data_IF_580706526508
#
_entry.id   IF_580706526508
#
_cell.length_a   1.000
_cell.length_b   1.000
_cell.length_c   1.000
_cell.angle_alpha   90.00
_cell.angle_beta   90.00
_cell.angle_gamma   90.00
#
_symmetry.space_group_name_H-M   'P 1'
#
loop_
_entity.id
_entity.type
_entity.pdbx_description
1 polymer ?
#
# COMPACT_ATOMS: atom_id res chain seq x y z
N UNK A 1 36.81 -13.93 -18.29
CA UNK A 1 35.94 -13.79 -17.03
C UNK A 1 34.41 -14.53 -17.28
N UNK A 2 34.16 -14.64 -16.15
CA UNK A 2 32.49 -14.75 -16.57
C UNK A 2 31.90 -14.43 -14.72
N UNK A 3 30.75 -14.28 -14.94
CA UNK A 3 29.81 -14.07 -13.51
C UNK A 3 28.47 -14.47 -13.52
N UNK A 4 27.81 -15.07 -12.77
CA UNK A 4 26.34 -14.95 -12.57
C UNK A 4 26.07 -15.06 -11.48
N UNK A 5 24.91 -14.27 -11.21
CA UNK A 5 23.83 -14.45 -10.16
C UNK A 5 23.04 -15.23 -9.74
N UNK A 6 22.64 -16.11 -8.80
CA UNK A 6 21.52 -16.74 -8.91
C UNK A 6 20.58 -16.74 -7.06
N UNK A 7 19.35 -16.73 -7.87
CA UNK A 7 18.12 -16.10 -6.60
C UNK A 7 17.66 -17.56 -6.19
N UNK A 8 18.11 -18.19 -5.21
CA UNK A 8 17.24 -19.13 -4.67
C UNK A 8 16.41 -19.16 -3.66
N UNK A 9 14.78 -19.49 -3.99
CA UNK A 9 13.73 -19.59 -3.23
C UNK A 9 14.01 -20.00 -1.55
N UNK A 10 13.52 -19.61 -1.03
CA UNK A 10 13.77 -19.87 0.33
C UNK A 10 12.66 -20.23 0.86
N UNK A 11 11.29 -19.35 1.05
CA UNK A 11 10.13 -18.93 1.79
C UNK A 11 9.19 -18.19 0.92
N UNK A 12 8.01 -18.03 1.50
CA UNK A 12 7.04 -17.30 0.88
C UNK A 12 6.34 -18.04 -0.05
N UNK A 13 5.36 -17.32 -1.30
CA UNK A 13 5.09 -17.15 -2.20
C UNK A 13 5.81 -18.93 -2.83
N UNK A 14 4.85 -19.70 -3.19
CA UNK A 14 5.89 -20.88 -3.90
C UNK A 14 6.47 -20.49 -5.38
N UNK A 15 7.70 -20.60 -5.53
CA UNK A 15 8.57 -20.65 -6.73
C UNK A 15 8.85 -21.95 -7.72
N UNK A 16 7.86 -21.96 -8.41
CA UNK A 16 8.09 -23.22 -9.08
C UNK A 16 9.49 -24.07 -10.00
N UNK A 17 10.16 -22.74 -10.10
CA UNK A 17 11.42 -22.50 -10.73
C UNK A 17 12.63 -23.18 -9.21
N UNK A 18 12.17 -22.80 -8.36
CA UNK A 18 12.91 -22.97 -7.13
C UNK A 18 14.34 -22.07 -7.52
N UNK A 19 14.65 -21.80 -8.35
CA UNK A 19 16.48 -21.19 -8.77
C UNK A 19 16.40 -20.42 -10.24
N UNK A 20 16.86 -19.30 -9.90
CA UNK A 20 16.69 -18.08 -11.34
C UNK A 20 17.80 -17.87 -11.45
N UNK A 21 18.90 -18.05 -12.58
CA UNK A 21 20.17 -17.63 -12.91
C UNK A 21 20.11 -16.71 -13.64
N UNK A 22 20.69 -15.60 -13.76
CA UNK A 22 21.20 -14.37 -14.84
C UNK A 22 22.52 -14.18 -15.05
N UNK A 23 23.52 -14.04 -16.20
CA UNK A 23 24.54 -13.74 -16.62
C UNK A 23 24.68 -12.26 -16.11
N UNK A 24 25.85 -11.91 -15.76
CA UNK A 24 26.54 -10.48 -15.79
C UNK A 24 27.34 -10.58 -16.86
N UNK A 25 27.27 -9.46 -17.61
CA UNK A 25 27.35 -9.17 -19.19
C UNK A 25 28.37 -7.65 -19.04
N UNK A 26 28.84 -7.45 -20.24
CA UNK A 26 29.63 -6.32 -20.66
C UNK A 26 30.75 -5.79 -19.51
N UNK A 27 30.78 -4.77 -19.04
CA UNK A 27 31.75 -4.08 -18.29
C UNK A 27 31.38 -4.49 -16.98
N UNK A 28 30.24 -5.34 -16.34
CA UNK A 28 29.90 -5.60 -15.02
C UNK A 28 31.46 -6.93 -14.72
N UNK A 29 31.58 -6.85 -15.97
CA UNK A 29 32.79 -8.48 -15.76
C UNK A 29 34.09 -7.63 -15.54
N UNK A 30 34.69 -6.40 -15.47
CA UNK A 30 36.05 -5.38 -15.02
C UNK A 30 35.53 -4.91 -13.66
N UNK A 31 36.64 -4.90 -12.91
CA UNK A 31 36.73 -4.21 -12.03
C UNK A 31 36.17 -2.65 -12.08
N UNK A 32 34.92 -2.64 -10.51
CA UNK A 32 34.09 -1.54 -10.71
C UNK A 32 33.07 -1.51 -9.67
N UNK A 33 32.96 -0.12 -9.42
CA UNK A 33 31.33 -0.19 -8.83
C UNK A 33 30.32 -0.21 -9.63
N UNK A 34 29.27 -0.87 -9.64
CA UNK A 34 27.86 -0.90 -10.63
C UNK A 34 26.50 -0.88 -9.66
N UNK A 35 26.69 0.13 -9.36
CA UNK A 35 25.37 0.43 -8.96
C UNK A 35 24.36 0.15 -9.51
N UNK A 36 23.84 0.20 -10.93
CA UNK A 36 22.84 -0.62 -11.63
C UNK A 36 23.09 -1.99 -12.10
N UNK A 37 22.82 -2.95 -11.92
CA UNK A 37 23.32 -4.42 -12.70
C UNK A 37 21.83 -4.47 -13.52
N UNK A 38 22.59 -4.74 -14.85
CA UNK A 38 21.47 -5.15 -15.69
C UNK A 38 21.62 -6.81 -15.64
N UNK A 39 20.58 -7.29 -15.53
CA UNK A 39 20.75 -8.90 -15.95
C UNK A 39 20.01 -9.55 -17.30
N UNK A 40 20.79 -10.57 -17.98
CA UNK A 40 20.77 -11.44 -19.21
C UNK A 40 20.36 -12.73 -18.78
N UNK A 41 19.44 -13.39 -19.08
CA UNK A 41 17.78 -12.70 -18.79
C UNK A 41 17.56 -12.09 -17.58
N UNK A 42 16.95 -11.13 -17.34
CA UNK A 42 16.51 -10.75 -16.09
C UNK A 42 15.58 -11.53 -15.55
N UNK A 43 15.78 -12.22 -14.16
CA UNK A 43 15.33 -12.97 -13.16
C UNK A 43 13.48 -13.03 -13.42
N UNK A 44 12.58 -13.84 -13.76
CA UNK A 44 11.06 -13.57 -13.15
C UNK A 44 11.28 -14.12 -11.44
N UNK A 45 11.42 -13.78 -11.04
CA UNK A 45 11.10 -13.85 -9.38
C UNK A 45 9.27 -13.96 -8.89
N UNK A 46 8.88 -14.65 -8.04
CA UNK A 46 7.61 -14.76 -7.62
C UNK A 46 7.50 -13.42 -6.63
N UNK A 47 6.62 -12.33 -6.94
CA UNK A 47 6.11 -11.79 -5.24
C UNK A 47 6.04 -12.52 -4.10
N UNK A 48 6.16 -11.74 -3.10
CA UNK A 48 6.08 -12.62 -1.55
C UNK A 48 6.60 -13.59 -1.17
N UNK A 49 7.99 -12.91 -2.16
CA UNK A 49 9.15 -14.39 -1.91
C UNK A 49 10.34 -14.16 -1.53
N UNK A 50 11.05 -15.07 -0.82
CA UNK A 50 12.55 -14.50 -0.05
C UNK A 50 13.18 -15.50 -1.04
N UNK A 51 14.59 -14.51 -1.35
CA UNK A 51 15.45 -15.67 -2.23
C UNK A 51 16.49 -15.50 -1.67
N UNK A 52 17.56 -16.17 -1.18
CA UNK A 52 19.03 -16.36 -0.79
C UNK A 52 19.62 -16.07 -2.33
N UNK A 53 20.39 -14.46 -2.41
CA UNK A 53 21.02 -14.00 -3.42
C UNK A 53 22.41 -14.26 -3.66
N UNK A 54 23.43 -15.36 -4.50
CA UNK A 54 24.60 -15.75 -4.70
C UNK A 54 25.49 -15.76 -6.02
N UNK A 55 26.54 -14.65 -5.52
CA UNK A 55 27.33 -14.29 -6.72
C UNK A 55 28.10 -15.62 -6.99
N UNK A 56 28.75 -15.72 -8.23
CA UNK A 56 29.36 -16.96 -8.99
C UNK A 56 30.47 -16.09 -9.72
N UNK A 57 31.71 -15.69 -9.49
CA UNK A 57 33.01 -15.46 -10.61
C UNK A 57 33.80 -16.31 -10.51
N UNK A 58 34.16 -16.25 -12.51
CA UNK A 58 35.48 -17.29 -12.44
C UNK A 58 36.81 -16.17 -13.17
N UNK A 59 37.63 -16.32 -12.90
CA UNK A 59 38.47 -15.60 -13.85
C UNK A 59 39.26 -16.00 -14.69
N UNK A 60 40.06 -15.37 -15.69
CA UNK A 60 40.41 -15.90 -16.57
C UNK A 60 41.30 -17.17 -16.71
N UNK A 61 41.88 -17.34 -15.55
CA UNK A 61 42.52 -18.22 -15.22
C UNK A 61 41.82 -19.22 -14.63
N UNK A 62 40.32 -19.97 -14.62
CA UNK A 62 39.92 -20.51 -14.05
C UNK A 62 39.56 -20.15 -12.44
N UNK A 63 39.85 -19.74 -12.26
CA UNK A 63 39.73 -19.33 -10.79
C UNK A 63 38.21 -18.99 -10.25
N UNK A 64 37.43 -19.86 -9.50
CA UNK A 64 36.22 -19.52 -8.91
C UNK A 64 36.20 -19.03 -7.25
N UNK A 65 35.26 -18.10 -7.77
CA UNK A 65 34.55 -17.31 -6.02
C UNK A 65 33.38 -16.97 -6.33
N UNK A 66 32.61 -17.19 -4.95
CA UNK A 66 31.30 -17.43 -4.81
C UNK A 66 31.27 -16.41 -3.28
N UNK A 67 30.00 -15.61 -3.46
CA UNK A 67 29.65 -14.34 -2.52
C UNK A 67 28.01 -14.78 -2.37
N UNK A 68 27.88 -15.02 -0.76
CA UNK A 68 26.26 -14.55 -0.55
C UNK A 68 25.77 -13.32 0.23
N UNK A 69 25.43 -12.81 -0.85
CA UNK A 69 25.02 -11.69 -0.24
C UNK A 69 23.76 -11.59 1.22
N UNK A 70 23.14 -12.51 1.37
CA UNK A 70 21.85 -13.11 2.21
C UNK A 70 20.53 -13.31 1.10
N UNK A 71 19.55 -12.89 2.08
CA UNK A 71 18.17 -12.98 1.77
C UNK A 71 17.49 -11.69 0.97
N UNK A 72 17.08 -11.56 -0.12
CA UNK A 72 15.66 -10.87 -0.49
C UNK A 72 14.80 -11.26 -0.21
N UNK A 73 13.77 -10.30 0.46
CA UNK A 73 12.57 -10.67 0.04
C UNK A 73 11.80 -10.03 -1.34
N UNK A 74 11.39 -10.21 -2.40
CA UNK A 74 11.05 -9.70 -2.93
C UNK A 74 9.51 -9.52 -3.09
N UNK A 75 9.36 -8.36 -3.67
CA UNK A 75 7.45 -7.92 -4.10
C UNK A 75 7.54 -6.86 -4.46
N UNK A 76 6.49 -6.68 -6.08
CA UNK A 76 6.06 -5.89 -6.73
C UNK A 76 4.65 -5.73 -7.20
N UNK A 77 4.11 -6.73 -5.67
CA UNK A 77 2.20 -6.24 -6.34
C UNK A 77 2.08 -5.39 -4.80
N UNK A 78 1.29 -3.90 -5.71
CA UNK A 78 1.05 -3.20 -4.78
C UNK A 78 0.22 -3.44 -3.57
N UNK A 79 0.14 -3.12 -2.88
CA UNK A 79 -1.03 -3.03 -1.54
C UNK A 79 -2.28 -2.60 -1.73
N UNK A 80 -3.07 -3.46 -0.89
CA UNK A 80 -4.53 -3.89 -1.32
C UNK A 80 -5.00 -3.10 -0.22
N UNK A 81 -6.54 -2.50 -0.09
CA UNK A 81 -7.12 -1.67 1.03
C UNK A 81 -8.63 -1.94 0.23
N UNK A 82 -9.17 -1.79 1.43
CA UNK A 82 -11.23 -2.15 1.50
C UNK A 82 -11.40 -1.34 2.39
N UNK A 83 -12.15 -0.20 1.48
CA UNK A 83 -13.15 0.47 2.71
C UNK A 83 -14.50 -0.16 3.26
N UNK A 84 -14.31 -0.74 4.75
CA UNK A 84 -15.34 -1.04 5.66
C UNK A 84 -16.33 -0.27 5.82
N UNK A 85 -15.75 1.64 6.44
CA UNK A 85 -16.80 2.42 6.65
C UNK A 85 -16.30 3.58 6.55
N UNK A 86 -17.00 5.19 6.04
CA UNK A 86 -17.85 4.95 5.42
C UNK A 86 -18.65 4.07 4.08
N UNK A 87 -19.30 3.34 3.69
CA UNK A 87 -19.86 3.22 2.36
C UNK A 87 -19.84 4.14 1.27
N UNK A 88 -19.95 3.72 0.17
CA UNK A 88 -20.64 4.14 -1.08
C UNK A 88 -21.91 5.16 -1.36
N UNK A 89 -22.58 6.18 -1.60
CA UNK A 89 -23.66 7.01 -0.97
C UNK A 89 -24.29 6.93 0.52
N UNK A 90 -23.02 6.68 1.01
CA UNK A 90 -23.77 7.01 2.47
C UNK A 90 -23.68 7.99 3.57
N UNK A 91 -23.99 8.23 4.52
CA UNK A 91 -24.07 9.29 5.10
C UNK A 91 -23.27 8.94 6.51
N UNK A 92 -22.50 10.07 7.16
CA UNK A 92 -22.10 9.89 8.14
C UNK A 92 -22.19 11.05 9.26
N UNK A 93 -21.93 10.86 10.26
CA UNK A 93 -21.62 12.22 11.26
C UNK A 93 -20.61 12.00 12.20
N UNK A 94 -19.57 11.30 12.05
CA UNK A 94 -18.36 10.93 12.96
C UNK A 94 -17.12 11.05 11.30
N UNK A 95 -15.91 11.48 11.70
CA UNK A 95 -14.86 11.57 11.49
C UNK A 95 -13.94 10.19 10.79
N UNK A 96 -14.46 8.92 11.65
CA UNK A 96 -14.46 7.66 12.13
C UNK A 96 -14.48 7.20 10.47
N UNK A 97 -13.44 6.44 10.35
CA UNK A 97 -12.71 5.43 9.60
C UNK A 97 -12.98 3.48 10.00
N UNK A 98 -13.10 2.83 8.84
CA UNK A 98 -12.66 1.28 8.81
C UNK A 98 -12.80 0.63 7.61
N UNK A 99 -10.90 0.52 7.67
CA UNK A 99 -10.59 -0.50 5.97
C UNK A 99 -10.39 -1.41 6.78
N UNK A 100 -9.83 -2.11 5.52
CA UNK A 100 -9.01 -3.68 5.80
C UNK A 100 -7.01 -3.25 4.81
N UNK A 101 -6.46 -3.45 5.68
CA UNK A 101 -5.02 -3.84 4.80
C UNK A 101 -4.41 -5.06 4.60
N UNK A 102 -4.39 -5.62 3.58
CA UNK A 102 -3.77 -7.07 3.43
C UNK A 102 -1.96 -7.24 3.61
N UNK A 103 -1.20 -5.88 3.83
CA UNK A 103 -0.37 -6.17 4.10
C UNK A 103 0.59 -4.96 4.70
N UNK A 104 1.36 -4.27 5.56
CA UNK A 104 1.65 -3.46 5.96
C UNK A 104 2.52 -2.41 5.22
N UNK A 105 1.93 -1.14 5.60
CA UNK A 105 2.47 0.12 4.72
C UNK A 105 3.69 0.66 5.22
N UNK A 106 4.30 1.29 4.36
CA UNK A 106 5.47 2.10 4.39
C UNK A 106 4.97 3.36 5.02
N UNK A 107 3.69 3.48 4.27
CA UNK A 107 3.05 5.20 4.26
C UNK A 107 1.99 5.23 3.69
N UNK A 108 1.18 5.90 4.31
CA UNK A 108 -0.40 5.76 3.45
C UNK A 108 -1.02 7.18 3.67
N UNK A 109 -1.73 7.91 2.93
CA UNK A 109 -2.48 9.05 3.21
C UNK A 109 -3.69 9.01 2.75
N UNK A 110 -5.10 8.92 3.83
CA UNK A 110 -6.19 8.92 3.60
C UNK A 110 -6.95 10.45 3.10
N UNK A 111 -7.39 10.39 1.95
CA UNK A 111 -7.96 11.84 1.47
C UNK A 111 -9.44 11.95 0.85
N UNK A 112 -9.83 12.97 1.59
CA UNK A 112 -11.60 13.37 1.76
C UNK A 112 -11.06 14.78 0.59
N UNK A 113 -11.98 14.67 -0.49
CA UNK A 113 -12.45 15.49 -1.26
C UNK A 113 -13.95 15.63 -1.81
N UNK A 114 -14.07 17.19 -1.49
CA UNK A 114 -15.21 18.10 -1.68
C UNK A 114 -15.54 17.54 -2.79
N UNK A 115 -17.35 16.74 -3.55
CA UNK A 115 -17.49 16.82 -4.67
C UNK A 115 -17.20 18.02 -5.97
N UNK A 116 -17.03 19.58 -5.26
CA UNK A 116 -17.31 20.52 -5.99
C UNK A 116 -15.90 20.66 -6.26
N UNK A 117 -14.44 20.29 -5.58
CA UNK A 117 -13.45 20.41 -5.26
C UNK A 117 -13.30 21.52 -4.36
N UNK A 118 -14.00 22.35 -3.82
CA UNK A 118 -13.59 23.09 -2.48
C UNK A 118 -12.89 22.99 -1.48
N UNK A 119 -12.49 21.56 -0.80
CA UNK A 119 -12.19 21.57 -0.12
C UNK A 119 -11.59 19.95 -0.18
N UNK A 120 -10.34 19.83 0.25
CA UNK A 120 -9.31 18.83 0.04
C UNK A 120 -8.83 18.27 1.73
N UNK A 121 -9.04 17.43 2.42
CA UNK A 121 -8.70 16.92 3.38
C UNK A 121 -7.61 15.66 3.67
N UNK A 122 -6.66 15.99 3.91
CA UNK A 122 -5.66 14.86 3.51
C UNK A 122 -4.78 14.31 5.34
N UNK A 123 -5.16 13.10 5.46
CA UNK A 123 -4.69 12.45 6.96
C UNK A 123 -3.27 11.26 6.72
N UNK A 124 -2.22 11.60 6.95
CA UNK A 124 -0.86 10.62 7.07
C UNK A 124 -1.87 9.47 8.14
N UNK A 125 -1.71 8.63 7.79
CA UNK A 125 -1.61 7.37 8.70
C UNK A 125 -0.83 7.05 9.29
N UNK A 126 -0.15 6.30 10.38
CA UNK A 126 0.56 6.50 11.21
C UNK A 126 1.00 5.07 12.43
N UNK A 127 1.72 4.64 12.64
CA UNK A 127 2.04 3.69 14.08
C UNK A 127 0.93 2.41 13.59
N UNK A 128 0.13 1.53 14.11
CA UNK A 128 -0.75 1.02 13.83
C UNK A 128 -1.73 0.99 12.78
N UNK A 129 -1.69 1.87 12.67
CA UNK A 129 -2.67 2.36 11.21
C UNK A 129 -2.32 1.89 9.66
N UNK A 130 -1.02 1.79 9.94
CA UNK A 130 -0.15 1.11 8.80
C UNK A 130 0.08 -0.56 8.78
N UNK A 131 -0.26 -1.10 9.72
CA UNK A 131 -0.64 -2.37 9.66
C UNK A 131 -1.26 -3.19 9.43
N UNK A 132 -1.15 -4.32 8.82
CA UNK A 132 -2.24 -5.50 8.03
C UNK A 132 -2.83 -5.86 9.33
N UNK A 133 -4.36 -5.63 8.73
CA UNK A 133 -5.64 -6.12 9.18
C UNK A 133 -7.04 -5.59 9.41
N UNK A 134 -7.42 -5.42 10.16
CA UNK A 134 -8.71 -4.76 10.01
C UNK A 134 -8.94 -3.82 11.09
N UNK A 135 -9.28 -2.12 10.88
CA UNK A 135 -9.33 -1.51 11.63
C UNK A 135 -10.83 -0.73 11.83
N UNK A 136 -11.67 -1.29 12.97
CA UNK A 136 -13.37 -0.75 12.73
C UNK A 136 -13.34 0.35 13.75
N UNK A 137 -13.67 1.26 13.13
CA UNK A 137 -13.97 3.24 13.78
C UNK A 137 -13.23 3.57 13.97
N UNK A 138 -11.83 3.29 13.67
CA UNK A 138 -10.68 4.26 13.90
C UNK A 138 -10.44 5.32 13.90
N UNK A 139 -10.20 5.93 15.14
CA UNK A 139 -10.05 7.75 15.58
C UNK A 139 -9.10 7.63 14.61
N UNK A 140 -8.57 8.37 13.52
CA UNK A 140 -7.18 8.64 13.20
C UNK A 140 -6.56 9.19 14.12
N UNK A 141 -4.81 9.15 14.34
CA UNK A 141 -4.08 10.03 14.87
C UNK A 141 -3.71 11.56 14.56
N UNK A 142 -4.29 11.82 13.18
CA UNK A 142 -4.23 13.12 12.68
C UNK A 142 -5.58 12.86 11.92
N UNK A 143 -6.58 13.50 13.02
CA UNK A 143 -8.02 13.95 12.14
C UNK A 143 -7.97 15.46 12.00
N UNK A 144 -8.93 15.51 10.56
CA UNK A 144 -8.97 17.14 10.44
C UNK A 144 -10.45 17.16 10.09
N UNK A 145 -11.65 18.43 10.86
CA UNK A 145 -12.56 18.72 10.76
C UNK A 145 -13.01 18.25 9.47
N UNK A 146 -14.10 17.32 8.95
CA UNK A 146 -14.99 17.91 7.67
C UNK A 146 -16.28 18.63 8.08
N UNK A 147 -16.95 19.53 7.03
CA UNK A 147 -17.31 20.37 6.75
C UNK A 147 -19.15 19.93 6.91
N UNK A 148 -19.74 20.07 7.89
CA UNK A 148 -21.36 19.80 8.00
C UNK A 148 -21.77 19.93 6.76
N UNK A 149 -22.80 19.16 5.99
CA UNK A 149 -24.15 19.19 4.77
C UNK A 149 -22.96 18.78 3.62
N UNK A 150 -21.63 18.74 3.62
CA UNK A 150 -20.59 18.29 2.08
C UNK A 150 -20.63 16.64 1.86
N UNK A 151 -20.74 16.80 0.45
CA UNK A 151 -20.29 15.22 0.23
C UNK A 151 -18.98 15.28 -0.63
N UNK A 152 -18.86 14.17 -0.15
CA UNK A 152 -16.98 13.80 -0.38
C UNK A 152 -17.06 12.56 -1.01
N UNK A 153 -16.14 12.19 -2.15
CA UNK A 153 -15.25 11.44 -2.01
C UNK A 153 -13.75 11.00 -1.21
N UNK A 154 -13.69 9.72 -0.78
CA UNK A 154 -12.51 9.21 -0.42
C UNK A 154 -11.44 8.22 -0.64
N UNK A 155 -10.70 8.71 -1.20
CA UNK A 155 -9.30 7.96 -1.37
C UNK A 155 -8.52 7.66 -0.35
N UNK A 156 -7.25 7.02 -0.95
CA UNK A 156 -5.75 6.49 -0.28
C UNK A 156 -4.56 6.14 -1.55
N UNK A 157 -3.71 6.88 -1.09
CA UNK A 157 -2.41 6.92 -1.51
C UNK A 157 -1.50 5.58 -0.57
N UNK A 158 -1.07 4.89 -0.93
CA UNK A 158 -0.08 4.28 -0.16
C UNK A 158 0.75 3.89 -0.73
N UNK A 159 2.33 3.57 -0.04
CA UNK A 159 3.28 2.58 -0.48
C UNK A 159 3.24 1.78 0.37
N UNK A 160 3.95 0.33 -0.12
CA UNK A 160 4.38 -0.41 0.85
C UNK A 160 6.00 -0.60 1.45
N UNK A 161 6.32 -1.78 1.66
CA UNK A 161 7.60 -1.77 2.49
C UNK A 161 8.84 -2.17 0.92
N UNK A 162 8.16 -2.31 -0.12
CA UNK A 162 8.81 -2.78 -1.09
C UNK A 162 9.11 -1.52 -1.87
N UNK A 163 8.12 -0.70 -1.70
CA UNK A 163 8.27 0.41 -2.80
C UNK A 163 7.28 0.96 -3.66
N UNK A 164 6.09 -0.23 -3.50
CA UNK A 164 4.97 -0.67 -4.92
C UNK A 164 3.86 0.05 -4.15
N UNK A 165 3.28 1.73 -5.24
CA UNK A 165 2.62 2.28 -4.32
C UNK A 165 1.41 2.10 -5.32
N UNK A 166 0.37 2.14 -4.40
CA UNK A 166 -1.51 2.24 -4.83
C UNK A 166 -1.78 3.61 -4.87
N UNK A 167 -2.83 4.09 -5.61
CA UNK A 167 -3.68 4.75 -5.63
C UNK A 167 -5.62 3.92 -5.21
N UNK A 168 -6.11 4.38 -4.34
CA UNK A 168 -7.33 3.54 -4.21
C UNK A 168 -8.66 4.70 -3.79
N UNK A 169 -9.59 4.50 -5.02
CA UNK A 169 -10.81 4.87 -4.84
C UNK A 169 -11.76 4.10 -3.57
N UNK A 170 -11.54 4.62 -1.92
CA UNK A 170 -12.68 3.95 -1.12
C UNK A 170 -13.95 4.08 -1.10
N UNK A 171 -14.52 5.04 -1.11
CA UNK A 171 -15.91 5.25 -0.94
C UNK A 171 -16.48 6.55 -1.89
N UNK A 172 -16.89 6.59 -2.28
CA UNK A 172 -17.76 7.95 -3.42
C UNK A 172 -19.35 8.36 -2.23
N UNK A 173 -19.33 9.61 -2.99
CA UNK A 173 -21.01 10.28 -2.50
C UNK A 173 -20.99 10.33 -1.51
N UNK A 174 -19.99 10.19 -0.10
CA UNK A 174 -20.27 10.18 1.31
C UNK A 174 -20.60 11.70 2.02
N UNK A 175 -22.12 11.66 2.48
CA UNK A 175 -22.49 12.71 2.94
C UNK A 175 -22.21 12.97 4.62
N UNK A 176 -21.47 14.17 4.74
CA UNK A 176 -21.04 14.46 5.91
C UNK A 176 -21.96 14.90 7.12
N UNK A 177 -23.26 14.86 7.31
CA UNK A 177 -24.02 15.44 8.25
C UNK A 177 -24.00 15.24 9.83
N UNK A 178 -23.49 16.47 10.47
CA UNK A 178 -23.91 16.41 12.03
C UNK A 178 -24.85 17.55 12.59
N UNK A 179 -26.06 17.78 11.56
CA UNK A 179 -26.67 18.44 11.69
C UNK A 179 -27.79 17.80 12.57
N UNK A 180 -28.52 17.87 13.53
CA UNK A 180 -29.91 17.29 13.68
C UNK A 180 -31.01 17.66 13.03
N UNK A 181 -32.00 16.06 12.87
CA UNK A 181 -33.37 17.16 12.45
C UNK A 181 -34.22 17.74 13.23
N UNK A 182 -34.67 18.71 12.73
CA UNK A 182 -35.57 19.67 13.16
C UNK A 182 -36.86 19.13 12.91
N UNK A 183 -37.92 19.54 14.36
CA UNK A 183 -39.65 19.42 13.75
C UNK A 183 -39.92 20.69 13.40
N UNK A 184 -40.48 20.98 12.40
CA UNK A 184 -41.19 22.12 11.97
C UNK A 184 -42.67 22.04 12.53
N UNK A 185 -43.00 21.13 12.25
CA UNK A 185 -44.26 20.90 12.95
C UNK A 185 -44.79 19.88 14.01
N UNK A 186 -45.05 19.73 15.23
CA UNK A 186 -45.38 18.72 16.30
C UNK A 186 -46.89 18.31 16.43
N UNK A 187 -47.62 17.50 15.64
CA UNK A 187 -49.12 17.22 16.61
C UNK A 187 -49.14 16.71 17.53
N UNK A 188 -49.91 16.89 18.68
CA UNK A 188 -50.87 18.01 18.48
C UNK A 188 -50.61 18.99 19.08
N UNK A 189 -50.87 20.20 17.80
CA UNK A 189 -50.25 21.76 18.32
C UNK A 189 -50.67 22.05 19.88
N UNK A 190 -49.94 22.85 20.04
CA UNK A 190 -50.16 23.63 22.01
C UNK A 190 -51.84 24.43 21.56
N UNK A 191 -52.62 24.07 20.77
CA UNK A 191 -53.79 24.83 21.01
C UNK A 191 -55.01 23.56 20.89
N UNK A 192 -54.33 22.19 20.63
CA UNK A 192 -55.46 20.94 20.69
C UNK A 192 -56.03 20.64 22.10
N UNK A 193 -57.32 21.03 21.65
CA UNK A 193 -57.96 20.48 23.52
C UNK A 193 -58.23 18.98 23.43
N UNK A 194 -57.72 18.81 24.58
CA UNK A 194 -57.72 17.24 25.16
C UNK A 194 -59.29 17.24 24.79
#
# INVERSE_FOLDING_TARGET
SEAKIEWIWVDGNPDPAGTHESKMIGDQLQDGDYPEVKFDPPPSLISNARYRVVYTGTDRAGNTSTYTLGTLFFDNEPPEISMLFPIENGFTNVNEVSYELNEPLLMANLIWTSIDGAETISIDLTGDELKPGIFTQATLANQSELSDGTVYNLAITAIDRSGNAAEISLANYVTYDKSKPKFTQVFPSTSARV
#
